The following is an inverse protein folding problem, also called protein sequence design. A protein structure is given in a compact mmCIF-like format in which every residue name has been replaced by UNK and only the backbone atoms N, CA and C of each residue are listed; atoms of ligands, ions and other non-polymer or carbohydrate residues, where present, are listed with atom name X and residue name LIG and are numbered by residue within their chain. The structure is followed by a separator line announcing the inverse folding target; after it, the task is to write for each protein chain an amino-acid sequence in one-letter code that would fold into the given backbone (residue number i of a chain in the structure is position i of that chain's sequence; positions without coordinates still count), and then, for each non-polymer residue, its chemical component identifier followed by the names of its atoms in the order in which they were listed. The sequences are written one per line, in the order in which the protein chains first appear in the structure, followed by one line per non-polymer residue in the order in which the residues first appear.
data_IF_594226803018
#
_entry.id   IF_594226803018
#
_cell.length_a   1.000
_cell.length_b   1.000
_cell.length_c   1.000
_cell.angle_alpha   90.00
_cell.angle_beta   90.00
_cell.angle_gamma   90.00
#
_symmetry.space_group_name_H-M   'P 1'
#
loop_
_entity.id
_entity.type
_entity.pdbx_description
1 polymer ?
#
# COMPACT_ATOMS: atom_id res chain seq x y z
N UNK A 1 14.94 -10.86 -3.40
CA UNK A 1 13.35 -10.85 -3.51
C UNK A 1 12.93 -9.17 -2.76
N UNK A 2 12.33 -8.27 -3.35
CA UNK A 2 11.58 -7.36 -3.20
C UNK A 2 11.01 -7.57 -1.86
N UNK A 3 10.34 -8.36 -1.22
CA UNK A 3 10.02 -8.69 0.14
C UNK A 3 10.91 -8.14 1.30
N UNK A 4 12.09 -8.96 1.19
CA UNK A 4 12.96 -8.86 2.21
C UNK A 4 13.55 -7.04 2.56
N UNK A 5 13.00 -6.62 1.73
CA UNK A 5 13.35 -4.78 1.90
C UNK A 5 12.17 -4.42 2.46
N UNK A 6 11.10 -5.21 2.73
CA UNK A 6 9.83 -3.92 3.47
C UNK A 6 9.82 -4.22 4.77
N UNK A 7 8.99 -3.03 5.48
CA UNK A 7 8.48 -3.07 6.86
C UNK A 7 8.43 -4.84 6.95
N UNK A 8 8.46 -5.47 8.43
CA UNK A 8 7.57 -6.56 8.60
C UNK A 8 6.40 -6.25 8.93
N UNK A 9 5.96 -5.56 9.03
CA UNK A 9 4.24 -5.28 8.85
C UNK A 9 3.52 -5.68 7.74
N UNK A 10 4.70 -4.94 6.76
CA UNK A 10 4.01 -5.37 4.80
C UNK A 10 4.45 -6.20 4.82
N UNK A 11 5.21 -6.86 4.96
CA UNK A 11 6.00 -7.95 4.19
C UNK A 11 5.08 -9.45 5.30
N UNK A 12 4.82 -9.18 5.86
CA UNK A 12 3.52 -10.36 6.79
C UNK A 12 2.61 -10.03 6.25
N UNK A 13 1.86 -8.74 5.81
CA UNK A 13 0.29 -8.59 5.29
C UNK A 13 0.41 -9.15 3.79
N UNK A 14 1.20 -8.70 3.21
CA UNK A 14 1.63 -9.68 1.66
C UNK A 14 1.33 -10.96 1.80
N UNK A 15 2.26 -11.67 2.83
CA UNK A 15 2.59 -13.13 2.77
C UNK A 15 1.05 -14.15 3.53
N UNK A 16 0.57 -13.25 4.29
CA UNK A 16 -0.50 -13.33 4.95
C UNK A 16 -2.24 -13.60 3.62
N UNK A 17 -1.94 -12.34 3.08
CA UNK A 17 -2.92 -12.62 1.88
C UNK A 17 -2.71 -13.13 0.52
N UNK A 18 -1.26 -13.73 0.24
CA UNK A 18 -0.71 -14.98 -0.56
C UNK A 18 -1.09 -16.05 0.15
N UNK A 19 -1.00 -16.75 0.90
CA UNK A 19 -1.80 -17.54 1.95
C UNK A 19 -3.00 -17.84 1.66
N UNK A 20 -4.06 -16.82 1.93
CA UNK A 20 -5.17 -17.06 2.34
C UNK A 20 -6.17 -16.92 0.76
N UNK A 21 -5.28 -16.55 -0.21
CA UNK A 21 -5.69 -16.96 -2.01
C UNK A 21 -5.47 -17.91 -2.28
N UNK A 22 -4.19 -18.31 -2.10
CA UNK A 22 -3.29 -19.01 -2.67
C UNK A 22 -2.58 -19.00 -3.79
N UNK A 23 -2.78 -17.82 -3.79
CA UNK A 23 -2.06 -16.67 -4.97
C UNK A 23 -0.57 -16.65 -4.74
N UNK A 24 0.73 -17.11 -5.55
CA UNK A 24 2.26 -16.49 -5.45
C UNK A 24 2.25 -15.67 -5.21
N UNK A 25 3.32 -15.15 -4.51
CA UNK A 25 3.83 -14.74 -3.60
C UNK A 25 3.94 -13.18 -5.03
N UNK A 26 4.58 -13.53 -5.71
CA UNK A 26 5.04 -12.53 -6.78
C UNK A 26 3.78 -12.04 -7.60
N UNK A 27 2.13 -12.75 -7.42
CA UNK A 27 1.82 -12.20 -8.34
C UNK A 27 0.80 -10.65 -7.39
N UNK A 28 1.19 -11.42 -5.81
CA UNK A 28 0.25 -10.36 -5.03
C UNK A 28 0.84 -9.79 -5.16
N UNK A 29 2.49 -9.36 -5.24
CA UNK A 29 3.10 -8.13 -5.44
C UNK A 29 3.16 -7.33 -6.44
N UNK A 30 3.26 -7.74 -7.66
CA UNK A 30 2.34 -7.90 -8.98
C UNK A 30 1.10 -6.64 -8.76
N UNK A 31 0.44 -7.32 -8.83
CA UNK A 31 -1.45 -6.81 -8.41
C UNK A 31 -1.08 -5.51 -7.46
N UNK A 32 -0.34 -5.40 -6.01
CA UNK A 32 -0.19 -4.68 -5.54
C UNK A 32 0.51 -3.25 -6.09
N UNK A 33 1.39 -3.46 -6.74
CA UNK A 33 2.49 -2.44 -7.45
C UNK A 33 1.32 -1.62 -8.51
N UNK A 34 0.63 -2.50 -9.18
CA UNK A 34 -0.14 -2.14 -10.66
C UNK A 34 -0.97 -1.58 -10.07
N UNK A 35 -2.29 -2.20 -8.73
CA UNK A 35 -3.27 -1.49 -8.24
C UNK A 35 -2.60 0.26 -7.72
N UNK A 36 -1.64 -0.01 -7.17
CA UNK A 36 -0.61 1.26 -6.20
C UNK A 36 -0.17 2.54 -8.22
N UNK A 37 -0.26 2.06 -8.77
CA UNK A 37 0.34 2.60 -10.26
C UNK A 37 -0.98 3.04 -11.21
N UNK A 38 -1.83 2.40 -10.55
CA UNK A 38 -3.38 3.01 -11.70
C UNK A 38 -3.57 4.29 -10.93
N UNK A 39 -3.54 4.79 -11.91
CA UNK A 39 -4.58 6.30 -11.99
C UNK A 39 -5.94 7.05 -11.35
N UNK A 40 -6.82 5.61 -12.11
CA UNK A 40 -8.16 5.13 -11.33
C UNK A 40 -8.05 4.60 -10.07
N UNK A 41 -7.23 3.95 -9.60
CA UNK A 41 -7.34 3.51 -8.27
C UNK A 41 -7.44 4.13 -7.02
N UNK A 42 -8.57 4.64 -6.22
CA UNK A 42 -8.89 5.27 -4.98
C UNK A 42 -7.30 5.05 -4.41
N UNK A 43 -6.73 6.24 -3.56
CA UNK A 43 -5.59 5.98 -3.17
C UNK A 43 -6.10 7.09 -1.53
N UNK A 44 -4.99 7.04 -0.28
CA UNK A 44 -5.16 8.00 0.44
C UNK A 44 -4.94 9.46 -0.09
N UNK A 45 -4.63 9.43 -0.92
CA UNK A 45 -4.54 11.39 -1.34
C UNK A 45 -6.24 11.88 -1.77
N UNK A 46 -6.83 10.51 -2.16
CA UNK A 46 -8.26 10.92 -2.63
C UNK A 46 -9.08 11.17 -1.28
N UNK A 47 -8.56 10.36 -0.36
CA UNK A 47 -9.56 10.29 1.08
C UNK A 47 -9.84 12.18 1.64
N UNK A 48 -9.27 13.32 1.04
CA UNK A 48 -8.81 14.60 1.95
C UNK A 48 -8.91 13.91 3.18
N UNK A 49 -7.47 13.59 3.78
CA UNK A 49 -7.34 13.42 5.57
C UNK A 49 -7.82 14.48 6.08
N UNK A 50 -8.63 14.67 7.49
CA UNK A 50 -8.61 15.77 8.19
C UNK A 50 -6.88 16.50 8.61
N UNK A 51 -5.89 15.68 8.33
CA UNK A 51 -4.43 15.74 8.95
C UNK A 51 -4.17 16.64 7.29
N UNK A 52 -4.68 17.24 6.93
CA UNK A 52 -4.03 18.44 5.64
C UNK A 52 -4.42 19.91 6.36
N UNK A 53 -4.78 19.46 7.16
CA UNK A 53 -4.83 21.64 7.55
C UNK A 53 -3.68 21.90 9.21
N UNK A 54 -3.16 21.34 9.21
CA UNK A 54 -2.51 21.73 10.48
C UNK A 54 -1.20 21.96 9.81
N UNK A 55 -0.73 22.94 9.39
CA UNK A 55 -0.01 24.26 9.00
C UNK A 55 -0.51 25.13 8.29
N UNK A 56 -0.53 26.46 8.08
CA UNK A 56 0.27 27.17 8.92
C UNK A 56 -0.79 28.62 8.95
N UNK A 57 -0.99 28.81 10.53
CA UNK A 57 -1.56 30.12 11.25
C UNK A 57 0.04 30.47 12.02
N UNK A 58 0.67 30.42 11.84
CA UNK A 58 1.40 31.20 12.82
C UNK A 58 2.21 32.60 11.51
N UNK A 59 1.19 33.59 12.35
CA UNK A 59 1.69 35.24 12.29
C UNK A 59 0.23 35.99 11.99
#
# INVERSE_FOLDING_TARGET
MILAALPDRIARGLLGYAAATEYPIEMVLEMAIAGFLDSDCLNFADCQPEYAEVQLTAN
#
